data_IF_198313542748
#
_entry.id   IF_198313542748
#
_cell.length_a   1.000
_cell.length_b   1.000
_cell.length_c   1.000
_cell.angle_alpha   90.00
_cell.angle_beta   90.00
_cell.angle_gamma   90.00
#
_symmetry.space_group_name_H-M   'P 1'
#
loop_
_entity.id
_entity.type
_entity.pdbx_description
1 polymer ?
#
# COMPACT_ATOMS: atom_id res chain seq x y z
N UNK A 1 10.38 -2.61 -15.01
CA UNK A 1 11.23 -2.29 -15.61
C UNK A 1 11.11 -1.00 -15.96
N UNK A 2 11.99 0.13 -15.30
CA UNK A 2 11.75 1.51 -16.13
C UNK A 2 12.78 2.09 -16.93
N UNK A 3 12.77 3.25 -17.51
CA UNK A 3 13.29 3.72 -18.53
C UNK A 3 14.72 4.62 -17.53
N UNK A 4 16.10 4.05 -17.99
CA UNK A 4 16.78 4.63 -17.25
C UNK A 4 18.81 4.21 -18.18
N UNK A 5 18.41 4.81 -19.42
CA UNK A 5 19.74 5.09 -20.52
C UNK A 5 19.71 3.34 -20.69
N UNK A 6 20.96 2.95 -20.78
CA UNK A 6 21.39 1.76 -20.80
C UNK A 6 21.53 0.20 -20.03
N UNK A 7 20.86 1.33 -18.91
CA UNK A 7 20.49 0.04 -17.74
C UNK A 7 19.73 -0.66 -16.82
N UNK A 8 19.69 -1.64 -16.28
CA UNK A 8 18.76 -2.03 -15.88
C UNK A 8 18.14 -1.15 -14.72
N UNK A 9 17.07 -0.09 -14.80
CA UNK A 9 16.67 0.23 -13.42
C UNK A 9 14.98 -0.54 -13.58
N UNK A 10 14.80 -0.37 -12.07
CA UNK A 10 13.65 -1.03 -11.86
C UNK A 10 12.42 0.06 -10.95
N UNK A 11 10.96 -0.26 -11.05
CA UNK A 11 10.47 -0.24 -9.87
C UNK A 11 9.56 -0.93 -9.11
N UNK A 12 9.03 -0.49 -7.94
CA UNK A 12 8.26 -2.17 -7.17
C UNK A 12 7.68 -1.42 -6.37
N UNK A 13 6.30 -2.16 -6.66
CA UNK A 13 4.92 -1.82 -6.17
C UNK A 13 4.87 -2.27 -4.94
N UNK A 14 4.32 -2.02 -3.58
CA UNK A 14 4.51 -2.61 -2.52
C UNK A 14 3.16 -2.50 -2.02
N UNK A 15 2.12 -3.19 -1.79
CA UNK A 15 0.73 -3.21 -1.05
C UNK A 15 0.61 -4.48 0.12
N UNK A 16 -0.20 -3.81 0.70
CA UNK A 16 -0.40 -4.64 1.92
C UNK A 16 -2.09 -5.14 1.43
N UNK A 17 -2.23 -6.45 2.44
CA UNK A 17 -3.38 -6.74 2.38
C UNK A 17 -4.42 -5.97 2.60
N UNK A 18 -5.80 -5.80 2.25
CA UNK A 18 -6.70 -5.61 2.86
C UNK A 18 -7.12 -6.13 4.63
N UNK A 19 -7.40 -5.39 5.33
CA UNK A 19 -7.48 -5.80 7.14
C UNK A 19 -8.88 -5.72 7.66
N UNK A 20 -9.70 -6.61 8.26
CA UNK A 20 -10.11 -6.43 9.67
C UNK A 20 -10.09 -5.79 10.76
N UNK A 21 -10.05 -4.83 12.12
CA UNK A 21 -9.51 -5.09 12.97
C UNK A 21 -10.84 -5.26 13.96
N UNK A 22 -10.44 -5.87 14.63
CA UNK A 22 -11.50 -7.14 16.28
C UNK A 22 -11.89 -5.73 17.15
N UNK A 23 -13.12 -5.28 17.04
CA UNK A 23 -13.49 -4.25 17.75
C UNK A 23 -13.64 -4.69 19.54
N UNK A 24 -12.07 -4.07 20.36
CA UNK A 24 -12.30 -4.72 21.97
C UNK A 24 -13.19 -4.60 22.79
N UNK A 25 -14.44 -3.71 22.86
CA UNK A 25 -15.29 -3.45 23.17
C UNK A 25 -16.75 -4.73 23.04
N UNK A 26 -16.76 -4.97 21.77
CA UNK A 26 -17.39 -6.08 21.39
C UNK A 26 -17.29 -7.45 22.18
N UNK A 27 -15.75 -7.55 21.86
CA UNK A 27 -14.52 -9.23 22.10
C UNK A 27 -15.40 -9.11 23.54
N UNK A 28 -15.28 -8.33 24.83
CA UNK A 28 -15.24 -7.79 26.06
C UNK A 28 -16.78 -8.11 26.09
N UNK A 29 -17.71 -7.51 26.06
CA UNK A 29 -19.38 -7.65 25.85
C UNK A 29 -19.62 -9.03 25.77
N UNK A 30 -19.55 -9.66 24.62
CA UNK A 30 -19.88 -11.45 24.24
C UNK A 30 -18.57 -12.27 25.08
N UNK A 31 -17.89 -11.51 25.67
CA UNK A 31 -16.97 -12.34 26.66
C UNK A 31 -15.85 -13.45 25.90
N UNK A 32 -15.43 -12.72 24.71
CA UNK A 32 -14.42 -13.68 24.01
C UNK A 32 -13.13 -13.38 24.41
N UNK A 33 -12.53 -14.64 25.25
CA UNK A 33 -11.30 -14.54 25.55
C UNK A 33 -10.11 -14.10 24.87
N UNK A 34 -9.31 -13.59 25.31
CA UNK A 34 -7.78 -13.14 25.12
C UNK A 34 -7.17 -14.39 24.48
N UNK A 35 -7.00 -14.84 23.57
CA UNK A 35 -5.80 -15.87 23.25
C UNK A 35 -5.56 -16.05 21.38
N UNK A 36 -5.86 -17.46 21.03
CA UNK A 36 -5.82 -17.87 19.67
C UNK A 36 -7.01 -17.86 18.95
N UNK A 37 -8.33 -17.89 19.75
CA UNK A 37 -9.45 -17.93 19.34
C UNK A 37 -9.49 -16.50 18.13
N UNK A 38 -9.00 -15.68 18.59
CA UNK A 38 -9.49 -14.31 18.39
C UNK A 38 -8.69 -14.56 16.88
N UNK A 39 -7.65 -15.07 16.52
CA UNK A 39 -7.13 -15.48 15.37
C UNK A 39 -8.04 -16.16 14.36
N UNK A 40 -8.85 -17.19 14.95
CA UNK A 40 -9.92 -17.51 13.98
C UNK A 40 -10.70 -16.50 13.63
N UNK A 41 -11.34 -15.77 14.28
CA UNK A 41 -12.31 -14.37 13.76
C UNK A 41 -11.71 -13.51 13.21
N UNK A 42 -10.19 -13.54 13.45
CA UNK A 42 -9.67 -12.40 12.23
C UNK A 42 -9.79 -12.78 10.48
N UNK A 43 -9.84 -14.37 10.55
CA UNK A 43 -9.90 -15.18 9.58
C UNK A 43 -11.41 -15.23 8.78
N UNK A 44 -12.32 -14.59 9.75
CA UNK A 44 -14.00 -14.86 8.94
C UNK A 44 -14.33 -15.62 9.81
N UNK A 45 -13.96 -16.87 10.85
CA UNK A 45 -14.07 -18.10 11.28
C UNK A 45 -15.22 -17.95 12.25
N UNK A 46 -16.26 -18.25 12.62
CA UNK A 46 -17.25 -18.21 14.03
C UNK A 46 -16.30 -18.85 15.01
N UNK A 47 -16.48 -18.69 16.04
CA UNK A 47 -16.08 -19.50 17.34
C UNK A 47 -17.47 -20.10 18.10
N UNK A 48 -16.82 -20.85 19.11
CA UNK A 48 -18.24 -21.74 19.90
C UNK A 48 -17.34 -21.39 21.53
N UNK A 49 -18.16 -20.53 22.33
CA UNK A 49 -17.72 -20.54 23.65
C UNK A 49 -17.98 -21.65 24.42
N UNK A 50 -17.27 -21.21 25.58
CA UNK A 50 -17.55 -22.58 26.70
C UNK A 50 -18.94 -22.33 27.23
N UNK A 51 -19.21 -21.47 27.28
CA UNK A 51 -20.95 -21.44 27.72
C UNK A 51 -22.05 -22.00 26.56
N UNK A 52 -21.27 -22.63 25.58
CA UNK A 52 -22.35 -23.08 24.00
C UNK A 52 -22.18 -21.87 23.24
N UNK A 53 -22.57 -20.33 23.49
CA UNK A 53 -22.53 -19.32 22.37
C UNK A 53 -21.60 -19.47 21.23
N UNK A 54 -22.16 -19.30 20.02
CA UNK A 54 -21.51 -19.29 18.85
C UNK A 54 -21.32 -17.39 18.78
N UNK A 55 -20.21 -17.23 18.23
CA UNK A 55 -19.74 -15.53 18.42
C UNK A 55 -19.53 -15.87 16.81
N UNK A 56 -20.25 -14.68 15.61
CA UNK A 56 -19.62 -14.81 14.51
C UNK A 56 -18.44 -13.70 14.25
N UNK A 57 -17.34 -13.84 13.43
CA UNK A 57 -16.62 -12.96 13.00
C UNK A 57 -16.99 -11.73 13.01
N UNK A 58 -18.30 -11.81 12.36
CA UNK A 58 -19.15 -10.33 11.68
C UNK A 58 -19.27 -9.50 13.03
N UNK A 59 -19.77 -10.12 14.27
CA UNK A 59 -20.67 -9.85 15.49
C UNK A 59 -19.35 -8.86 15.98
N UNK A 60 -17.63 -8.86 15.99
CA UNK A 60 -16.49 -8.58 16.15
C UNK A 60 -15.94 -8.00 15.77
N UNK A 61 -15.55 -8.06 14.23
CA UNK A 61 -14.97 -7.44 13.50
C UNK A 61 -15.34 -5.83 12.57
N UNK A 62 -14.69 -4.82 12.83
CA UNK A 62 -14.95 -3.66 12.26
C UNK A 62 -14.95 -3.56 10.99
N UNK A 63 -14.94 -2.44 10.07
CA UNK A 63 -15.40 -2.36 8.64
C UNK A 63 -14.09 -2.50 7.59
N UNK A 64 -14.01 -3.39 7.17
CA UNK A 64 -12.91 -3.39 5.87
C UNK A 64 -11.87 -2.21 5.68
N UNK A 65 -10.51 -1.70 6.70
CA UNK A 65 -9.91 -1.00 5.85
C UNK A 65 -9.12 -1.61 4.67
N UNK A 66 -9.01 -0.77 3.97
CA UNK A 66 -8.51 -0.98 2.71
C UNK A 66 -6.40 -1.19 2.95
N UNK A 67 -6.22 -2.02 2.04
CA UNK A 67 -4.23 -2.19 2.11
C UNK A 67 -3.68 -0.55 1.61
N UNK A 68 -2.75 -0.60 2.13
CA UNK A 68 -1.34 0.40 1.75
C UNK A 68 -1.04 -0.09 0.47
N UNK A 69 -0.54 0.86 -0.62
CA UNK A 69 -0.24 1.13 -1.93
C UNK A 69 1.16 1.99 -1.40
N UNK A 70 2.53 1.62 -1.87
CA UNK A 70 3.81 2.05 -1.85
C UNK A 70 4.39 1.84 -3.18
N UNK A 71 4.57 3.00 -3.83
CA UNK A 71 5.52 2.71 -5.03
C UNK A 71 7.13 3.36 -4.89
N UNK A 72 7.99 2.81 -5.63
CA UNK A 72 9.02 3.01 -5.57
C UNK A 72 10.22 3.43 -6.92
N UNK A 73 9.67 4.83 -7.55
CA UNK A 73 10.91 4.05 -8.99
C UNK A 73 12.17 4.53 -8.58
N UNK A 74 13.07 3.81 -8.77
CA UNK A 74 14.59 3.81 -8.54
C UNK A 74 14.58 5.50 -9.93
N UNK A 75 16.00 5.27 -10.48
CA UNK A 75 16.46 6.18 -11.52
C UNK A 75 15.15 6.14 -12.78
N UNK A 76 14.98 7.16 -13.50
CA UNK A 76 14.14 7.27 -14.41
C UNK A 76 14.29 8.46 -15.57
N UNK A 77 14.20 8.28 -16.68
CA UNK A 77 14.37 9.31 -17.45
C UNK A 77 12.78 9.73 -18.14
N UNK A 78 11.68 9.14 -18.02
CA UNK A 78 10.20 9.09 -18.39
C UNK A 78 9.17 8.74 -17.66
N UNK A 79 8.20 9.34 -17.93
CA UNK A 79 7.37 9.01 -16.83
C UNK A 79 5.71 8.44 -17.67
N UNK A 80 5.90 8.34 -19.17
CA UNK A 80 4.98 8.01 -19.49
C UNK A 80 4.19 6.78 -19.53
N UNK A 81 5.48 5.66 -18.70
CA UNK A 81 4.56 4.40 -18.74
C UNK A 81 4.80 3.88 -16.97
N UNK A 82 4.49 4.98 -16.31
CA UNK A 82 4.90 4.89 -14.60
C UNK A 82 3.29 5.13 -14.24
N UNK A 83 2.55 5.91 -14.85
CA UNK A 83 1.05 6.34 -14.82
C UNK A 83 0.00 5.28 -13.91
N UNK A 84 -0.02 4.44 -14.81
CA UNK A 84 -0.95 2.84 -14.75
C UNK A 84 -0.23 2.16 -13.08
N UNK A 85 1.15 2.50 -13.07
CA UNK A 85 1.87 2.05 -11.86
C UNK A 85 1.34 2.47 -10.15
N UNK A 86 1.57 3.73 -10.68
CA UNK A 86 1.76 4.98 -9.84
C UNK A 86 0.30 5.28 -8.97
N UNK A 87 -0.62 4.91 -10.21
CA UNK A 87 -1.81 5.31 -9.62
C UNK A 87 -3.02 4.82 -8.20
N UNK A 88 -2.92 5.54 -7.49
CA UNK A 88 -3.78 4.91 -6.01
C UNK A 88 -3.07 4.87 -5.09
N UNK A 89 -1.75 5.26 -5.35
CA UNK A 89 -0.43 4.94 -4.21
C UNK A 89 -0.89 5.80 -3.01
N UNK A 90 -0.77 5.52 -1.81
CA UNK A 90 -0.94 5.83 -0.45
C UNK A 90 0.94 7.22 -1.19
N UNK A 91 1.65 6.59 -1.25
CA UNK A 91 3.00 7.31 -1.28
C UNK A 91 3.84 6.71 -2.34
N UNK A 92 4.28 7.56 -3.15
CA UNK A 92 5.34 7.66 -4.32
C UNK A 92 6.42 8.02 -3.76
N UNK A 93 7.56 7.35 -4.16
CA UNK A 93 9.08 7.57 -3.85
C UNK A 93 9.60 7.46 -5.25
N UNK A 94 10.02 8.71 -5.89
CA UNK A 94 10.52 9.21 -6.60
C UNK A 94 11.57 10.11 -7.18
N UNK A 95 12.31 9.49 -8.39
CA UNK A 95 13.52 10.56 -8.40
C UNK A 95 13.27 12.20 -8.82
N UNK A 96 13.86 12.58 -8.64
CA UNK A 96 14.03 14.66 -8.81
C UNK A 96 15.01 14.66 -8.81
N UNK A 97 16.50 14.23 -9.87
CA UNK A 97 17.12 14.60 -9.88
C UNK A 97 17.69 16.11 -10.58
N UNK A 98 16.80 16.60 -11.06
CA UNK A 98 17.43 18.06 -11.69
C UNK A 98 15.91 18.60 -11.76
N UNK A 99 16.30 20.36 -11.58
CA UNK A 99 15.17 21.33 -11.61
C UNK A 99 14.86 21.47 -12.85
N UNK A 100 13.47 22.07 -13.03
CA UNK A 100 12.68 22.24 -14.23
C UNK A 100 13.88 23.19 -15.50
N UNK A 101 14.45 24.28 -14.88
CA UNK A 101 15.73 24.65 -15.92
C UNK A 101 16.74 24.19 -16.34
N UNK A 102 17.08 22.72 -16.11
CA UNK A 102 17.68 22.01 -16.17
C UNK A 102 17.32 20.79 -17.05
N UNK A 103 16.26 20.70 -17.45
CA UNK A 103 15.35 19.90 -18.40
C UNK A 103 16.04 19.31 -19.49
N UNK A 104 16.61 19.98 -20.24
CA UNK A 104 17.72 19.62 -21.76
C UNK A 104 18.33 18.50 -20.91
N UNK A 105 19.20 18.77 -19.90
CA UNK A 105 20.20 17.67 -18.88
C UNK A 105 19.94 16.82 -18.21
N UNK A 106 18.05 16.98 -17.73
CA UNK A 106 18.13 15.67 -16.97
C UNK A 106 17.54 14.92 -18.56
N UNK A 107 17.08 15.29 -19.63
CA UNK A 107 16.71 14.00 -20.76
C UNK A 107 18.16 13.56 -21.35
N UNK A 108 19.43 14.15 -21.34
CA UNK A 108 20.48 14.06 -21.62
C UNK A 108 21.28 13.05 -21.05
N UNK A 109 20.81 13.28 -19.66
CA UNK A 109 21.23 11.94 -18.58
C UNK A 109 20.34 10.97 -18.22
N UNK A 110 19.35 11.14 -18.53
CA UNK A 110 18.12 9.80 -18.63
C UNK A 110 17.24 10.30 -16.94
N UNK A 111 17.15 11.21 -16.58
CA UNK A 111 16.60 11.68 -15.22
C UNK A 111 15.12 12.22 -15.81
N UNK A 112 14.79 12.61 -14.32
CA UNK A 112 13.44 13.84 -14.12
C UNK A 112 13.68 14.66 -13.76
N UNK A 113 13.15 16.37 -13.93
CA UNK A 113 12.94 16.95 -12.91
C UNK A 113 12.42 17.09 -11.84
N UNK A 114 12.28 17.79 -11.32
CA UNK A 114 11.36 17.77 -9.76
C UNK A 114 9.96 18.05 -10.61
N UNK A 115 9.83 19.16 -11.27
CA UNK A 115 8.30 18.84 -12.26
C UNK A 115 7.75 18.10 -12.80
N UNK A 116 8.73 17.37 -13.39
CA UNK A 116 8.13 15.76 -14.06
C UNK A 116 7.49 15.04 -13.23
N UNK A 117 8.80 14.78 -12.19
CA UNK A 117 8.24 14.06 -10.61
C UNK A 117 6.82 14.39 -9.95
N UNK A 118 6.48 15.58 -9.82
CA UNK A 118 5.53 16.50 -8.94
C UNK A 118 4.44 16.05 -10.16
N UNK A 119 4.43 16.18 -11.06
CA UNK A 119 3.22 16.06 -12.46
C UNK A 119 2.69 14.67 -12.57
N UNK A 120 3.60 13.54 -12.27
CA UNK A 120 3.31 12.44 -12.17
C UNK A 120 2.36 11.95 -11.25
N UNK A 121 2.90 12.19 -9.71
CA UNK A 121 2.16 12.13 -8.62
C UNK A 121 0.71 13.36 -8.22
N UNK A 122 0.32 13.97 -9.23
CA UNK A 122 -0.97 15.08 -8.83
C UNK A 122 -1.86 14.28 -9.72
#
# INVERSE_FOLDING_TARGET
>A
QVRHRDTDSYGFVLETPPRRHLRAEHLTSLGVPVGPVRKELVEGRSITLADGRTVASEDVLGPLEPGKKLVIIGDTGATDDLADHVCGADLLVIEATFLERDAALARDYGHLTAAQAASLAA
#
